data_IF_538012174051
#
_entry.id   IF_538012174051
#
_cell.length_a   1.000
_cell.length_b   1.000
_cell.length_c   1.000
_cell.angle_alpha   90.00
_cell.angle_beta   90.00
_cell.angle_gamma   90.00
#
_symmetry.space_group_name_H-M   'P 1'
#
loop_
_entity.id
_entity.type
_entity.pdbx_description
1 polymer ?
#
# COMPACT_ATOMS: atom_id res chain seq x y z
N UNK A 1 -57.38 54.64 -16.88
CA UNK A 1 -57.12 53.17 -16.17
C UNK A 1 -56.66 53.07 -14.63
N UNK A 2 -57.50 52.22 -13.82
CA UNK A 2 -57.28 52.22 -12.43
C UNK A 2 -55.96 51.16 -12.39
N UNK A 3 -55.19 50.80 -11.37
CA UNK A 3 -55.56 50.12 -10.26
C UNK A 3 -54.29 50.18 -9.11
N UNK A 4 -54.93 50.38 -7.82
CA UNK A 4 -54.10 50.08 -6.71
C UNK A 4 -53.07 49.15 -6.67
N UNK A 5 -51.82 49.04 -5.92
CA UNK A 5 -52.22 47.85 -4.54
C UNK A 5 -50.94 47.99 -4.00
N UNK A 6 -50.98 47.04 -2.70
CA UNK A 6 -49.53 47.38 -1.60
C UNK A 6 -48.29 46.98 -1.49
N UNK A 7 -48.29 47.44 -0.32
CA UNK A 7 -46.61 46.87 0.38
C UNK A 7 -46.58 45.13 0.65
N UNK A 8 -45.44 45.26 0.45
CA UNK A 8 -45.10 43.67 1.71
C UNK A 8 -43.49 44.23 2.40
N UNK A 9 -43.56 44.26 3.27
CA UNK A 9 -42.52 44.48 4.34
C UNK A 9 -42.15 43.15 4.63
N UNK A 10 -40.61 42.75 4.60
CA UNK A 10 -40.16 41.90 5.39
C UNK A 10 -38.76 42.58 6.07
N UNK A 11 -38.87 42.60 7.00
CA UNK A 11 -37.79 42.46 7.92
C UNK A 11 -36.54 40.92 7.66
N UNK A 12 -34.95 41.51 7.34
CA UNK A 12 -34.18 41.18 7.04
C UNK A 12 -33.73 41.16 8.64
N UNK A 13 -33.20 40.07 9.58
CA UNK A 13 -32.42 40.33 11.00
C UNK A 13 -31.12 39.91 10.57
N UNK A 14 -30.12 41.35 11.20
CA UNK A 14 -28.91 40.99 11.14
C UNK A 14 -28.17 39.99 11.75
N UNK A 15 -27.15 39.26 11.17
CA UNK A 15 -25.68 38.83 11.78
C UNK A 15 -25.95 37.87 13.50
N UNK A 16 -26.09 36.75 12.96
CA UNK A 16 -25.35 35.92 14.42
C UNK A 16 -24.28 35.72 13.00
N UNK A 17 -23.28 35.55 13.26
CA UNK A 17 -22.19 35.03 12.79
C UNK A 17 -21.64 34.11 13.88
N UNK A 18 -22.36 32.80 14.21
CA UNK A 18 -21.80 31.99 14.80
C UNK A 18 -20.61 31.05 14.35
N UNK A 19 -19.59 31.40 14.95
CA UNK A 19 -18.17 30.97 14.28
C UNK A 19 -18.68 29.17 14.71
N UNK A 20 -19.06 28.99 13.05
CA UNK A 20 -18.71 27.34 12.96
C UNK A 20 -17.51 27.33 13.25
N UNK A 21 -16.65 26.78 14.44
CA UNK A 21 -16.13 26.07 14.48
C UNK A 21 -15.98 24.76 13.33
N UNK A 22 -15.25 24.61 12.32
CA UNK A 22 -15.19 23.64 11.50
C UNK A 22 -14.09 22.60 11.91
N UNK A 23 -14.54 21.42 12.59
CA UNK A 23 -13.35 20.60 13.49
C UNK A 23 -12.46 20.59 12.29
N UNK A 24 -11.40 21.50 12.18
CA UNK A 24 -10.15 21.09 11.61
C UNK A 24 -9.74 19.91 11.76
N UNK A 25 -9.08 18.79 10.57
CA UNK A 25 -8.29 17.99 10.72
C UNK A 25 -8.52 16.82 11.54
N UNK A 26 -9.38 16.07 10.93
CA UNK A 26 -9.78 14.94 11.02
C UNK A 26 -8.69 14.43 9.72
N UNK A 27 -7.15 14.38 10.24
CA UNK A 27 -6.39 14.03 9.42
C UNK A 27 -6.98 12.36 9.06
N UNK A 28 -6.85 12.54 7.55
CA UNK A 28 -7.32 11.01 7.67
C UNK A 28 -5.75 9.88 7.81
N UNK A 29 -6.59 9.39 9.72
CA UNK A 29 -5.29 8.80 9.77
C UNK A 29 -5.01 7.57 9.16
N UNK A 30 -5.14 7.74 7.86
CA UNK A 30 -4.79 6.41 6.90
C UNK A 30 -4.02 7.17 5.41
N UNK A 31 -3.84 8.06 5.53
CA UNK A 31 -3.56 8.88 4.41
C UNK A 31 -1.66 7.95 3.98
N UNK A 32 -1.76 7.10 3.45
CA UNK A 32 -0.71 6.27 3.26
C UNK A 32 0.34 5.48 3.94
N UNK A 33 0.30 4.50 3.97
CA UNK A 33 1.40 3.65 4.91
C UNK A 33 2.58 3.03 4.07
N UNK A 34 3.68 2.38 4.77
CA UNK A 34 4.32 2.25 4.27
C UNK A 34 4.96 0.49 5.41
N UNK A 35 4.44 -0.94 4.40
CA UNK A 35 4.40 -2.13 5.37
C UNK A 35 5.45 -2.51 4.49
N UNK A 36 6.23 -3.38 5.15
CA UNK A 36 7.62 -4.31 4.95
C UNK A 36 6.52 -5.69 5.06
N UNK A 37 6.86 -6.40 3.82
CA UNK A 37 6.53 -8.07 3.76
C UNK A 37 7.73 -9.37 3.86
N UNK A 38 8.14 -9.82 4.64
CA UNK A 38 9.13 -10.48 4.59
C UNK A 38 8.50 -12.11 4.28
N UNK A 39 8.95 -12.63 3.72
CA UNK A 39 8.69 -13.87 3.01
C UNK A 39 9.11 -14.95 2.38
N UNK A 40 9.05 -15.98 2.81
CA UNK A 40 9.53 -17.61 2.22
C UNK A 40 9.09 -17.85 0.85
N UNK A 41 10.07 -18.51 -0.06
CA UNK A 41 9.65 -18.51 -1.50
C UNK A 41 8.93 -19.80 -1.32
N UNK A 42 8.85 -20.64 -0.18
CA UNK A 42 7.89 -22.29 -0.32
C UNK A 42 6.31 -21.96 0.72
N UNK A 43 6.35 -20.64 1.20
CA UNK A 43 5.08 -20.82 1.54
C UNK A 43 3.96 -19.42 0.36
N UNK A 44 2.72 -20.02 0.33
CA UNK A 44 1.88 -19.57 -0.05
C UNK A 44 1.15 -18.97 0.62
N UNK A 45 1.18 -18.46 1.64
CA UNK A 45 0.47 -17.60 2.49
C UNK A 45 0.39 -16.02 2.02
N UNK A 46 1.99 -15.52 0.95
CA UNK A 46 2.24 -14.20 0.51
C UNK A 46 1.29 -14.01 -0.72
N UNK A 47 0.83 -14.91 -1.07
CA UNK A 47 -0.44 -14.98 -2.31
C UNK A 47 -1.66 -14.87 -1.33
N UNK A 48 -1.96 -15.19 -0.52
CA UNK A 48 -3.55 -15.02 -0.05
C UNK A 48 -4.07 -14.15 0.67
N UNK A 49 -3.01 -13.45 0.85
CA UNK A 49 -2.59 -11.74 2.09
C UNK A 49 -2.67 -10.69 0.94
N UNK A 50 -1.65 -10.91 -0.31
CA UNK A 50 -1.48 -9.96 -1.12
C UNK A 50 -2.56 -9.54 -2.28
N UNK A 51 -2.87 -11.09 -2.56
CA UNK A 51 -4.11 -10.56 -3.89
C UNK A 51 -5.56 -10.21 -3.22
N UNK A 52 -6.07 -10.31 -2.37
CA UNK A 52 -7.14 -9.85 -1.71
C UNK A 52 -7.21 -7.86 -1.43
N UNK A 53 -5.68 -7.68 -0.76
CA UNK A 53 -5.37 -6.20 -0.90
C UNK A 53 -5.16 -5.38 -2.08
N UNK A 54 -4.69 -6.44 -3.26
CA UNK A 54 -3.88 -5.59 -4.74
C UNK A 54 -5.90 -5.35 -5.08
N UNK A 55 -6.40 -6.36 -4.87
CA UNK A 55 -7.61 -6.69 -5.61
C UNK A 55 -8.86 -5.18 -5.02
N UNK A 56 -8.17 -4.74 -4.15
CA UNK A 56 -9.28 -3.77 -3.29
C UNK A 56 -8.12 -2.50 -3.50
N UNK A 57 -6.94 -2.36 -3.59
CA UNK A 57 -6.86 -1.11 -4.26
C UNK A 57 -6.85 -0.77 -5.90
N UNK A 58 -6.80 -1.97 -6.70
CA UNK A 58 -7.39 -1.94 -7.68
C UNK A 58 -8.69 -1.62 -8.51
N UNK A 59 -9.41 -1.64 -7.21
CA UNK A 59 -10.95 -0.79 -7.67
C UNK A 59 -10.89 0.41 -7.62
N UNK A 60 -9.62 0.92 -7.12
CA UNK A 60 -9.73 2.80 -7.51
C UNK A 60 -9.20 3.16 -8.62
N UNK A 61 -9.36 4.20 -9.29
CA UNK A 61 -8.54 5.17 -10.08
C UNK A 61 -7.46 5.18 -9.87
N UNK A 62 -6.64 4.61 -9.54
CA UNK A 62 -5.20 4.67 -9.69
C UNK A 62 -4.55 3.58 -9.91
N UNK A 63 -3.26 3.47 -10.20
CA UNK A 63 -2.23 2.44 -11.02
C UNK A 63 -1.88 1.50 -9.73
N UNK A 64 -1.64 0.54 -10.08
CA UNK A 64 -0.35 -0.18 -9.13
C UNK A 64 1.00 -0.29 -9.90
N UNK A 65 1.69 0.01 -9.12
CA UNK A 65 3.50 -0.43 -9.58
C UNK A 65 4.02 -1.47 -9.08
N UNK A 66 4.66 -2.05 -9.54
CA UNK A 66 5.62 -3.18 -9.14
C UNK A 66 7.61 -2.73 -10.03
N UNK A 67 8.19 -2.41 -9.03
CA UNK A 67 9.47 -1.97 -8.62
C UNK A 67 10.53 -3.23 -8.58
N UNK A 68 11.32 -3.28 -9.82
CA UNK A 68 11.72 -4.63 -9.24
C UNK A 68 11.37 -5.77 -8.92
N UNK A 69 10.31 -6.62 -9.86
CA UNK A 69 9.95 -7.34 -9.31
C UNK A 69 10.71 -8.81 -10.06
N UNK A 70 11.51 -9.37 -9.10
CA UNK A 70 12.75 -10.26 -9.07
C UNK A 70 12.07 -11.56 -9.49
N UNK A 71 11.41 -11.99 -8.30
CA UNK A 71 10.27 -12.99 -8.19
C UNK A 71 9.04 -12.97 -7.80
N UNK A 72 7.97 -13.82 -8.93
CA UNK A 72 6.86 -14.31 -8.90
C UNK A 72 5.61 -13.62 -9.09
N UNK A 73 5.75 -12.50 -9.56
CA UNK A 73 4.72 -11.70 -9.75
C UNK A 73 4.87 -11.31 -11.47
N UNK A 74 4.66 -12.39 -11.85
CA UNK A 74 4.43 -13.02 -13.57
C UNK A 74 3.14 -12.60 -14.08
N UNK A 75 3.66 -12.05 -15.21
CA UNK A 75 1.78 -11.77 -15.68
C UNK A 75 0.72 -13.17 -15.99
N UNK A 76 1.70 -14.50 -15.66
CA UNK A 76 0.48 -15.44 -15.28
C UNK A 76 -0.33 -15.18 -14.18
N UNK A 77 0.70 -15.23 -13.39
CA UNK A 77 -0.24 -14.74 -11.48
C UNK A 77 -1.08 -13.55 -11.94
N UNK A 78 -0.87 -12.59 -12.61
CA UNK A 78 -1.92 -11.25 -12.62
C UNK A 78 -2.89 -11.71 -13.40
N UNK A 79 -2.65 -12.62 -14.64
CA UNK A 79 -4.26 -13.05 -15.28
C UNK A 79 -4.88 -13.90 -14.31
N UNK A 80 -4.24 -15.28 -13.28
CA UNK A 80 -4.69 -15.64 -12.37
C UNK A 80 -5.17 -14.78 -11.10
N UNK A 81 -5.10 -13.82 -10.79
CA UNK A 81 -4.99 -13.08 -9.62
C UNK A 81 -6.48 -12.17 -9.95
N UNK A 82 -6.92 -11.73 -11.50
CA UNK A 82 -7.95 -11.03 -11.26
C UNK A 82 -7.82 -9.53 -11.22
N UNK A 83 -6.66 -9.01 -11.15
CA UNK A 83 -6.38 -8.06 -11.01
C UNK A 83 -6.56 -6.94 -12.40
N UNK A 84 -7.04 -5.65 -12.61
CA UNK A 84 -7.07 -5.09 -13.69
C UNK A 84 -5.75 -5.33 -14.52
N UNK A 85 -5.46 -6.38 -15.56
CA UNK A 85 -3.94 -5.78 -16.11
C UNK A 85 -3.61 -4.68 -16.60
N UNK A 86 -4.62 -3.56 -17.15
CA UNK A 86 -4.28 -2.48 -17.90
C UNK A 86 -4.23 -1.70 -16.65
N UNK A 87 -4.16 -1.90 -15.23
CA UNK A 87 -3.91 -0.50 -14.36
C UNK A 87 -2.47 -1.18 -13.69
N UNK A 88 -1.83 -1.89 -14.11
CA UNK A 88 -0.57 -2.19 -13.72
C UNK A 88 0.67 -2.50 -14.40
N UNK A 89 1.47 -1.77 -13.61
CA UNK A 89 2.68 -1.07 -14.67
C UNK A 89 3.98 -1.71 -13.65
N UNK A 90 4.99 -2.00 -14.50
CA UNK A 90 5.84 -3.12 -14.20
C UNK A 90 7.46 -1.94 -14.82
N UNK A 91 8.10 -1.66 -13.73
CA UNK A 91 9.44 -1.04 -14.09
C UNK A 91 10.57 -2.24 -13.30
N UNK A 92 10.78 -2.53 -14.62
CA UNK A 92 12.32 -3.69 -14.38
C UNK A 92 13.27 -2.74 -14.75
N UNK A 93 14.64 -3.38 -14.23
CA UNK A 93 15.82 -2.79 -14.39
C UNK A 93 15.76 -1.21 -13.83
N UNK A 94 15.74 -1.09 -12.34
CA UNK A 94 16.07 -0.27 -11.66
C UNK A 94 17.31 -0.72 -10.98
N UNK A 95 18.42 -0.06 -10.78
CA UNK A 95 19.35 -0.68 -10.16
C UNK A 95 19.22 0.05 -8.70
N UNK A 96 19.74 -1.29 -8.04
CA UNK A 96 18.92 -1.10 -6.32
C UNK A 96 19.57 0.23 -5.47
N UNK A 97 20.59 1.16 -6.04
CA UNK A 97 20.57 2.25 -5.45
C UNK A 97 19.65 3.83 -5.58
N UNK A 98 19.25 3.29 -7.37
CA UNK A 98 18.05 4.08 -7.19
C UNK A 98 16.71 4.23 -7.05
N UNK A 99 16.19 2.73 -6.59
CA UNK A 99 14.71 1.89 -6.15
C UNK A 99 14.43 2.44 -5.23
N UNK A 100 15.23 2.81 -4.03
CA UNK A 100 14.44 3.97 -3.16
C UNK A 100 13.89 5.32 -3.69
N UNK A 101 14.76 5.80 -4.58
CA UNK A 101 14.32 6.85 -4.94
C UNK A 101 13.22 6.89 -5.52
N UNK A 102 13.05 6.06 -7.00
CA UNK A 102 12.04 5.91 -7.58
C UNK A 102 10.62 5.21 -6.80
N UNK A 103 10.97 4.49 -5.61
CA UNK A 103 9.95 4.43 -4.83
C UNK A 103 9.30 5.77 -4.36
N UNK A 104 10.57 6.57 -3.65
CA UNK A 104 9.63 7.98 -2.74
C UNK A 104 8.61 8.49 -3.91
N UNK A 105 9.24 8.52 -5.26
CA UNK A 105 9.24 9.41 -5.76
C UNK A 105 7.95 8.95 -6.36
N UNK A 106 7.33 7.67 -6.75
CA UNK A 106 6.14 7.18 -7.37
C UNK A 106 5.10 7.53 -6.09
N UNK A 107 5.39 6.72 -4.93
CA UNK A 107 4.44 7.19 -3.65
C UNK A 107 4.10 8.51 -3.51
N UNK A 108 5.40 9.39 -4.05
CA UNK A 108 4.21 10.84 -3.39
C UNK A 108 3.53 11.50 -4.70
N UNK A 109 3.40 10.51 -6.05
CA UNK A 109 3.06 11.40 -7.34
C UNK A 109 1.37 11.47 -6.95
N UNK A 110 1.10 10.53 -6.36
CA UNK A 110 -0.73 11.06 -5.81
C UNK A 110 -1.14 9.54 -7.19
N UNK A 111 -0.54 9.11 -8.00
CA UNK A 111 -0.86 8.54 -9.31
C UNK A 111 -1.21 7.04 -9.14
N UNK A 112 -0.42 6.73 -7.78
CA UNK A 112 -0.90 5.01 -7.46
C UNK A 112 -1.41 4.75 -6.42
N UNK A 113 -2.07 3.84 -6.27
CA UNK A 113 -3.29 2.94 -4.94
C UNK A 113 -1.90 2.11 -4.40
N UNK A 114 -0.96 1.19 -4.74
CA UNK A 114 0.25 0.73 -4.31
C UNK A 114 1.40 1.05 -5.28
N UNK A 115 2.53 1.27 -4.49
CA UNK A 115 3.92 0.60 -5.14
C UNK A 115 4.54 -0.27 -3.95
N UNK A 116 4.51 -1.38 -5.02
CA UNK A 116 5.28 -2.68 -4.41
C UNK A 116 7.07 -2.56 -4.75
N UNK A 117 7.73 -2.94 -3.95
CA UNK A 117 9.15 -2.82 -4.70
C UNK A 117 10.36 -3.90 -3.75
N UNK A 118 11.07 -4.74 -4.45
CA UNK A 118 12.12 -5.06 -3.59
C UNK A 118 13.36 -4.31 -3.82
N UNK A 119 13.52 -4.01 -2.52
CA UNK A 119 14.58 -2.74 -2.07
C UNK A 119 15.82 -3.15 -1.08
N UNK A 120 17.14 -2.81 -1.24
CA UNK A 120 17.95 -3.16 -0.65
C UNK A 120 17.71 -2.69 1.17
N UNK A 121 18.43 -3.03 2.10
CA UNK A 121 17.88 -2.38 2.91
C UNK A 121 18.43 -0.92 3.26
N UNK A 122 16.63 -0.31 4.15
CA UNK A 122 16.53 0.79 4.33
C UNK A 122 17.13 1.24 5.48
N UNK A 123 17.92 2.50 5.86
CA UNK A 123 18.24 3.46 6.98
C UNK A 123 17.14 3.90 7.28
N UNK A 124 17.27 4.56 9.06
CA UNK A 124 15.85 4.80 9.43
C UNK A 124 15.34 6.18 8.30
N UNK A 125 16.75 6.87 8.05
CA UNK A 125 15.82 8.05 7.30
C UNK A 125 15.21 7.88 5.94
N UNK A 126 16.02 6.60 5.58
CA UNK A 126 14.88 6.05 3.93
C UNK A 126 13.73 5.53 4.49
N UNK A 127 13.36 5.27 5.62
CA UNK A 127 12.38 4.51 5.65
C UNK A 127 10.98 5.81 6.56
N UNK A 128 12.03 6.94 6.80
CA UNK A 128 11.30 8.15 7.64
C UNK A 128 10.32 8.89 5.97
N UNK A 129 11.32 9.19 5.31
CA UNK A 129 11.12 9.76 3.57
C UNK A 129 10.14 9.01 2.93
N UNK A 130 9.79 7.50 3.23
CA UNK A 130 9.36 6.98 2.01
C UNK A 130 7.72 6.49 2.65
N UNK A 131 7.74 6.90 3.92
CA UNK A 131 6.43 7.15 4.78
C UNK A 131 5.60 8.19 4.41
N UNK A 132 6.69 9.46 4.92
CA UNK A 132 6.13 10.70 4.25
C UNK A 132 5.98 10.64 3.00
N UNK A 133 6.51 10.05 1.91
CA UNK A 133 6.03 10.23 0.61
C UNK A 133 4.48 9.19 0.49
N UNK A 134 4.79 8.40 1.23
CA UNK A 134 3.32 7.58 1.34
C UNK A 134 2.05 8.35 1.96
N UNK A 135 2.39 8.88 2.53
CA UNK A 135 1.47 10.05 3.18
C UNK A 135 0.91 11.01 2.45
N UNK A 136 1.49 12.05 1.69
CA UNK A 136 1.91 12.76 0.72
C UNK A 136 1.06 12.53 -0.82
N UNK A 137 0.95 11.46 -0.99
CA UNK A 137 0.44 10.46 -2.16
C UNK A 137 -0.60 9.76 -1.74
N UNK A 138 -1.41 9.70 -0.53
CA UNK A 138 -2.46 8.66 -0.03
C UNK A 138 -1.89 7.16 -0.52
N UNK A 139 -0.73 6.79 -1.08
CA UNK A 139 -0.71 5.34 -1.23
C UNK A 139 -0.19 4.30 -0.25
N UNK A 140 -0.63 3.23 -0.59
CA UNK A 140 0.18 2.15 0.19
C UNK A 140 1.66 1.35 -0.72
N UNK A 141 2.87 1.44 0.18
CA UNK A 141 4.29 1.16 -0.21
C UNK A 141 4.39 -0.19 0.32
N UNK A 142 4.29 -1.09 -0.56
CA UNK A 142 5.10 -2.61 -0.08
C UNK A 142 6.43 -2.62 -0.12
N UNK A 143 7.00 -3.28 0.53
CA UNK A 143 8.27 -3.48 0.61
C UNK A 143 8.30 -5.08 0.72
N UNK A 144 8.99 -5.63 0.02
CA UNK A 144 9.06 -7.08 -0.24
C UNK A 144 10.68 -7.62 0.21
N UNK A 145 10.73 -8.25 1.16
CA UNK A 145 11.95 -9.13 1.74
C UNK A 145 11.77 -10.26 1.60
N UNK A 146 12.42 -10.97 0.74
CA UNK A 146 12.92 -12.32 0.84
C UNK A 146 13.42 -12.75 1.96
N UNK A 147 13.08 -13.96 2.92
CA UNK A 147 13.62 -14.34 3.90
C UNK A 147 14.40 -15.26 3.32
N UNK A 148 16.10 -15.27 3.83
CA UNK A 148 17.44 -15.73 2.78
C UNK A 148 17.47 -16.80 4.09
N UNK A 149 16.64 -17.09 5.31
CA UNK A 149 17.12 -17.70 6.53
C UNK A 149 16.82 -19.18 6.22
N UNK A 150 15.91 -19.46 4.92
CA UNK A 150 15.42 -21.04 4.96
C UNK A 150 16.78 -22.07 4.17
N UNK A 151 17.39 -20.92 3.61
CA UNK A 151 18.89 -21.59 2.85
C UNK A 151 19.54 -22.54 3.42
N UNK A 152 19.97 -22.27 5.20
CA UNK A 152 20.80 -22.88 5.77
C UNK A 152 20.59 -23.96 6.87
N UNK A 153 19.05 -23.99 6.46
CA UNK A 153 18.14 -25.52 7.28
C UNK A 153 18.22 -26.38 6.58
N UNK A 154 19.01 -27.07 5.28
CA UNK A 154 18.89 -27.98 4.44
C UNK A 154 20.09 -29.10 5.09
N UNK A 155 20.78 -28.24 6.37
CA UNK A 155 21.93 -29.27 7.08
C UNK A 155 21.74 -29.46 8.08
N UNK A 156 20.76 -29.43 9.12
CA UNK A 156 20.48 -29.52 10.61
C UNK A 156 19.46 -29.34 11.29
N UNK A 157 19.53 -30.89 11.27
CA UNK A 157 18.82 -31.25 13.05
C UNK A 157 17.22 -31.46 13.02
N UNK A 158 16.55 -32.98 12.37
CA UNK A 158 15.63 -33.35 13.20
C UNK A 158 16.01 -34.98 13.30
N UNK A 159 17.03 -34.96 13.93
CA UNK A 159 17.37 -36.32 14.78
C UNK A 159 16.16 -36.78 15.93
N UNK A 160 14.78 -36.94 15.53
CA UNK A 160 14.30 -37.26 16.20
C UNK A 160 14.08 -38.81 16.39
N UNK A 161 15.31 -39.17 16.99
CA UNK A 161 15.30 -40.45 17.68
C UNK A 161 14.21 -40.97 18.01
N UNK A 162 12.36 -41.60 18.12
CA UNK A 162 11.97 -41.86 18.91
C UNK A 162 12.38 -43.84 19.04
N UNK A 163 13.22 -43.35 20.44
CA UNK A 163 13.49 -45.01 20.80
C UNK A 163 12.05 -45.19 21.82
N UNK A 164 11.16 -45.78 21.21
CA UNK A 164 10.37 -47.12 21.84
C UNK A 164 10.77 -47.91 22.76
N UNK A 165 10.74 -47.33 23.99
CA UNK A 165 10.76 -48.50 24.90
C UNK A 165 9.73 -49.03 24.84
N UNK A 166 9.45 -50.33 24.02
CA UNK A 166 9.29 -51.75 24.43
C UNK A 166 9.20 -51.67 26.15
N UNK A 167 8.08 -51.71 27.51
CA UNK A 167 8.27 -52.44 28.54
C UNK A 167 7.61 -53.19 28.41
N UNK A 168 8.07 -54.56 28.88
CA UNK A 168 7.44 -56.02 29.27
C UNK A 168 6.90 -56.03 30.52
#
# INVERSE_FOLDING_TARGET
>A
MRTHSLQHYTDRPSFLNTSAHQPEGQENAYAGVISELVYSEHQPMLSLLLLPLLRQLGKQSRWLLWLNPQHKLSKQWLADSGLPASKVMQLNQIEPVDSIYAMECALRSGNYSVVLGWLPPLTQNERARLRKAAQDGECFGLIMQPDHNVESDKGQLNLLKIQSKLFH
#
